data_IF_823599677791
#
_entry.id   IF_823599677791
#
_cell.length_a   1.000
_cell.length_b   1.000
_cell.length_c   1.000
_cell.angle_alpha   90.00
_cell.angle_beta   90.00
_cell.angle_gamma   90.00
#
_symmetry.space_group_name_H-M   'P 1'
#
loop_
_entity.id
_entity.type
_entity.pdbx_description
1 polymer ?
#
# COMPACT_ATOMS: atom_id res chain seq x y z
N UNK A 1 -27.06 5.10 -19.80
CA UNK A 1 -27.06 4.00 -20.05
C UNK A 1 -26.11 3.12 -18.73
N UNK A 2 -27.00 2.38 -17.61
CA UNK A 2 -26.36 1.51 -16.60
C UNK A 2 -24.68 1.36 -16.80
N UNK A 3 -24.57 0.42 -17.93
CA UNK A 3 -23.51 -0.59 -17.71
C UNK A 3 -22.63 0.85 -18.85
N UNK A 4 -22.67 1.98 -19.31
CA UNK A 4 -21.47 3.08 -19.89
C UNK A 4 -21.38 3.34 -18.52
N UNK A 5 -22.06 3.73 -17.47
CA UNK A 5 -21.97 4.48 -16.28
C UNK A 5 -21.32 3.61 -15.52
N UNK A 6 -21.52 2.26 -15.20
CA UNK A 6 -20.51 1.46 -14.31
C UNK A 6 -19.16 1.51 -15.01
N UNK A 7 -18.58 1.43 -16.72
CA UNK A 7 -17.66 0.99 -17.10
C UNK A 7 -16.78 2.36 -17.13
N UNK A 8 -17.80 3.83 -16.86
CA UNK A 8 -16.74 4.94 -16.56
C UNK A 8 -16.32 5.00 -14.96
N UNK A 9 -17.36 4.46 -14.30
CA UNK A 9 -16.58 4.27 -12.62
C UNK A 9 -15.68 3.53 -12.48
N UNK A 10 -15.79 2.64 -13.09
CA UNK A 10 -14.34 1.56 -13.27
C UNK A 10 -12.97 2.26 -13.64
N UNK A 11 -13.19 3.05 -14.68
CA UNK A 11 -12.32 3.58 -15.23
C UNK A 11 -11.44 4.28 -14.44
N UNK A 12 -12.21 5.40 -13.68
CA UNK A 12 -12.09 6.46 -12.74
C UNK A 12 -11.36 5.82 -11.92
N UNK A 13 -11.88 4.83 -11.20
CA UNK A 13 -10.99 3.70 -10.06
C UNK A 13 -9.77 3.22 -10.50
N UNK A 14 -9.60 3.24 -11.59
CA UNK A 14 -8.29 2.38 -12.27
C UNK A 14 -7.16 3.84 -12.30
N UNK A 15 -7.82 4.86 -13.04
CA UNK A 15 -7.09 6.02 -13.10
C UNK A 15 -6.53 6.52 -11.64
N UNK A 16 -7.80 6.45 -10.73
CA UNK A 16 -7.22 6.82 -9.32
C UNK A 16 -6.03 6.20 -8.55
N UNK A 17 -6.54 4.63 -8.67
CA UNK A 17 -5.63 4.28 -8.17
C UNK A 17 -4.35 3.65 -8.28
N UNK A 18 -3.90 4.29 -9.97
CA UNK A 18 -2.99 4.38 -10.25
C UNK A 18 -2.08 5.25 -9.90
N UNK A 19 -2.83 6.71 -9.88
CA UNK A 19 -2.10 7.82 -9.68
C UNK A 19 -1.59 7.88 -8.28
N UNK A 20 -2.44 7.25 -7.16
CA UNK A 20 -2.09 6.85 -5.84
C UNK A 20 -1.18 6.27 -5.51
N UNK A 21 -0.78 4.85 -5.82
CA UNK A 21 0.30 4.04 -6.18
C UNK A 21 1.34 4.80 -6.21
N UNK A 22 1.49 4.97 -7.52
CA UNK A 22 2.46 6.34 -7.68
C UNK A 22 3.22 7.32 -7.42
N UNK A 23 2.06 7.76 -6.73
CA UNK A 23 2.44 9.17 -5.82
C UNK A 23 2.95 8.69 -4.39
N UNK A 24 2.46 7.71 -4.50
CA UNK A 24 2.88 6.81 -2.92
C UNK A 24 4.60 6.31 -3.07
N UNK A 25 4.60 5.89 -4.12
CA UNK A 25 6.15 5.10 -4.56
C UNK A 25 7.09 6.60 -4.56
N UNK A 26 6.92 7.31 -5.08
CA UNK A 26 7.65 8.06 -5.46
C UNK A 26 7.85 9.24 -3.88
N UNK A 27 7.02 9.14 -3.22
CA UNK A 27 6.89 9.89 -1.65
C UNK A 27 7.97 9.27 -0.79
N UNK A 28 7.33 7.63 -0.61
CA UNK A 28 8.31 6.69 -0.17
C UNK A 28 9.76 6.77 -0.18
N UNK A 29 10.26 7.30 -1.50
CA UNK A 29 11.53 6.96 -1.90
C UNK A 29 12.16 8.14 -1.27
N UNK A 30 11.46 9.57 -1.59
CA UNK A 30 12.00 10.61 -1.09
C UNK A 30 12.20 10.71 0.32
N UNK A 31 11.06 10.72 0.88
CA UNK A 31 11.22 10.56 2.42
C UNK A 31 12.21 9.47 2.85
N UNK A 32 12.95 8.42 2.25
CA UNK A 32 13.57 7.77 2.47
C UNK A 32 14.94 8.16 2.85
N UNK A 33 15.22 8.66 1.66
CA UNK A 33 16.60 9.57 1.54
C UNK A 33 16.58 10.29 2.61
N UNK A 34 15.48 11.54 2.84
CA UNK A 34 15.91 12.35 4.00
C UNK A 34 15.47 11.99 5.55
N UNK A 35 15.06 10.94 5.77
CA UNK A 35 14.69 10.31 7.24
C UNK A 35 15.33 9.31 7.65
N UNK A 36 16.34 8.77 7.05
CA UNK A 36 17.04 7.13 7.25
C UNK A 36 17.78 6.83 8.63
N UNK A 37 18.01 8.55 8.97
CA UNK A 37 19.18 8.52 10.19
C UNK A 37 18.36 8.60 11.35
N UNK A 38 16.50 8.70 10.81
CA UNK A 38 15.75 9.20 12.25
C UNK A 38 14.76 7.83 12.33
N UNK A 39 14.76 7.18 13.08
CA UNK A 39 14.31 5.91 13.14
C UNK A 39 12.37 6.12 13.74
N UNK A 40 12.27 7.45 14.22
CA UNK A 40 10.99 7.87 15.11
C UNK A 40 10.77 8.10 13.80
N UNK A 41 11.24 8.84 12.99
CA UNK A 41 10.03 9.98 11.44
C UNK A 41 10.11 8.56 10.78
N UNK A 42 11.07 7.66 10.39
CA UNK A 42 10.97 6.52 9.51
C UNK A 42 9.79 5.37 9.72
N UNK A 43 9.47 5.22 11.29
CA UNK A 43 8.58 4.60 11.74
C UNK A 43 6.77 5.24 11.27
N UNK A 44 6.90 6.35 11.40
CA UNK A 44 5.35 7.36 10.96
C UNK A 44 5.82 7.50 9.85
N UNK A 45 6.53 7.36 9.16
CA UNK A 45 5.94 7.75 7.62
C UNK A 45 5.80 6.30 7.32
N UNK A 46 5.83 5.41 7.95
CA UNK A 46 5.77 3.73 7.06
C UNK A 46 4.41 3.58 7.75
N UNK A 47 4.15 3.84 8.70
CA UNK A 47 2.83 3.74 9.35
C UNK A 47 1.98 4.38 8.69
N UNK A 48 1.84 5.72 8.24
CA UNK A 48 1.19 6.55 7.52
C UNK A 48 0.89 6.11 6.21
N UNK A 49 1.92 5.69 5.31
CA UNK A 49 2.19 4.84 4.27
C UNK A 49 1.47 3.59 3.98
N UNK A 50 1.43 2.62 4.81
CA UNK A 50 0.56 1.31 5.21
C UNK A 50 -0.57 1.58 5.42
N UNK A 51 -1.89 2.84 5.69
CA UNK A 51 -2.83 3.64 5.75
C UNK A 51 -3.21 3.79 4.04
N UNK A 52 -2.08 4.45 3.69
CA UNK A 52 -2.33 4.69 2.60
C UNK A 52 -2.45 3.97 1.19
N UNK A 53 -1.53 2.39 1.69
CA UNK A 53 -1.65 1.78 0.89
C UNK A 53 -2.93 0.64 1.03
N UNK A 54 -3.68 0.30 2.13
CA UNK A 54 -4.71 0.03 2.35
C UNK A 54 -5.38 0.38 1.21
N UNK A 55 -5.52 1.92 1.22
CA UNK A 55 -7.20 2.54 0.36
C UNK A 55 -6.88 2.04 -0.98
N UNK A 56 -5.50 2.42 -1.37
CA UNK A 56 -5.37 1.79 -3.14
C UNK A 56 -5.02 0.79 -3.22
N UNK A 57 -4.90 -0.30 -1.81
CA UNK A 57 -4.76 -1.68 -2.65
C UNK A 57 -5.79 -2.55 -2.23
N UNK A 58 -6.86 -1.98 -1.79
CA UNK A 58 -8.52 -2.14 -1.34
C UNK A 58 -8.89 -1.95 -3.27
N UNK A 59 -8.68 -0.99 -3.61
CA UNK A 59 -9.06 -0.20 -5.01
C UNK A 59 -8.58 -1.49 -5.72
N UNK A 60 -7.49 -1.60 -5.93
CA UNK A 60 -6.68 -2.43 -6.74
C UNK A 60 -7.17 -3.74 -7.13
N UNK A 61 -7.15 -4.01 -5.35
CA UNK A 61 -8.12 -5.70 -5.24
C UNK A 61 -9.81 -5.74 -6.26
N UNK A 62 -10.55 -5.11 -5.84
CA UNK A 62 -11.67 -4.69 -6.87
C UNK A 62 -11.56 -4.56 -7.98
N UNK A 63 -10.15 -3.78 -8.80
CA UNK A 63 -10.32 -4.02 -10.09
C UNK A 63 -9.87 -5.11 -10.69
N UNK A 64 -9.42 -6.09 -9.43
CA UNK A 64 -8.83 -7.03 -9.78
C UNK A 64 -9.67 -8.63 -9.75
N UNK A 65 -9.96 -8.34 -8.95
CA UNK A 65 -11.21 -9.60 -8.43
C UNK A 65 -12.60 -9.07 -8.18
N UNK A 66 -13.30 -7.40 -8.58
CA UNK A 66 -14.61 -7.31 -8.45
C UNK A 66 -15.13 -7.71 -7.27
N UNK A 67 -14.03 -7.85 -5.78
CA UNK A 67 -15.05 -8.01 -4.65
C UNK A 67 -14.45 -6.50 -3.95
N UNK A 68 -15.13 -6.01 -3.45
CA UNK A 68 -15.38 -5.10 -2.06
C UNK A 68 -14.71 -5.51 -0.71
N UNK A 69 -13.92 -5.03 -0.04
CA UNK A 69 -13.36 -5.19 1.08
C UNK A 69 -13.51 -4.00 1.84
N UNK A 70 -14.16 -4.35 2.97
CA UNK A 70 -14.65 -2.98 3.97
C UNK A 70 -13.70 -3.05 5.19
N UNK A 71 -13.02 -4.09 6.01
CA UNK A 71 -12.04 -4.06 7.37
C UNK A 71 -10.82 -4.51 6.79
N UNK A 72 -10.34 -4.12 8.24
CA UNK A 72 -8.66 -3.81 7.51
C UNK A 72 -8.02 -5.28 7.39
N UNK A 73 -8.44 -6.35 8.03
CA UNK A 73 -8.03 -7.34 7.95
C UNK A 73 -8.75 -7.99 6.74
N UNK A 74 -10.13 -7.68 6.14
CA UNK A 74 -10.89 -8.15 5.03
C UNK A 74 -9.87 -7.34 3.42
N UNK A 75 -9.27 -6.03 3.89
CA UNK A 75 -8.46 -5.21 2.55
C UNK A 75 -7.32 -6.63 3.12
N UNK A 76 -6.41 -6.68 3.56
CA UNK A 76 -4.97 -7.97 3.75
C UNK A 76 -5.67 -8.56 3.39
N UNK A 77 -6.18 -9.61 3.27
CA UNK A 77 -6.79 -10.95 2.36
C UNK A 77 -7.06 -10.48 1.12
N UNK A 78 -7.55 -9.34 0.35
CA UNK A 78 -7.61 -9.14 -0.65
C UNK A 78 -6.58 -8.94 -1.64
N UNK A 79 -5.41 -7.97 -0.72
CA UNK A 79 -4.33 -7.72 -0.99
C UNK A 79 -3.37 -8.97 -1.22
N UNK A 80 -3.33 -9.94 -0.66
CA UNK A 80 -2.84 -11.30 -0.50
C UNK A 80 -3.71 -11.98 -1.63
N UNK A 81 -4.93 -12.02 -1.83
CA UNK A 81 -5.62 -12.78 -3.01
C UNK A 81 -4.84 -11.88 -4.32
N UNK A 82 -4.36 -10.86 -4.49
CA UNK A 82 -3.72 -10.49 -6.07
C UNK A 82 -2.02 -10.77 -5.84
N UNK A 83 -1.84 -11.62 -4.93
CA UNK A 83 -0.24 -11.91 -5.31
C UNK A 83 0.85 -10.57 -4.42
N UNK A 84 0.42 -10.04 -3.52
CA UNK A 84 1.26 -8.79 -2.96
C UNK A 84 1.19 -9.59 -1.90
N UNK A 85 2.10 -9.09 -0.70
CA UNK A 85 2.81 -9.59 0.47
C UNK A 85 1.97 -9.15 1.63
N UNK A 86 0.76 -9.70 2.03
CA UNK A 86 -0.02 -9.31 2.91
C UNK A 86 1.18 -9.88 4.57
N UNK A 87 2.05 -10.83 4.31
CA UNK A 87 2.74 -11.13 5.66
C UNK A 87 3.58 -9.79 6.03
N UNK A 88 4.07 -9.31 4.59
CA UNK A 88 4.89 -7.18 5.28
C UNK A 88 3.68 -7.05 5.82
N UNK A 89 2.59 -6.04 5.09
CA UNK A 89 1.62 -5.44 5.73
C UNK A 89 1.07 -5.46 7.06
N UNK A 90 1.12 -6.87 8.11
CA UNK A 90 1.05 -7.44 9.01
C UNK A 90 2.24 -7.14 9.93
N UNK A 91 3.20 -7.26 9.43
CA UNK A 91 4.92 -6.58 10.42
C UNK A 91 4.57 -5.26 10.54
N UNK A 92 4.10 -4.80 9.64
CA UNK A 92 3.61 -2.86 9.77
C UNK A 92 2.51 -2.20 10.56
N UNK A 93 1.85 -3.21 10.65
CA UNK A 93 0.35 -3.30 11.22
C UNK A 93 0.94 -3.25 13.04
N UNK A 94 1.75 -4.41 13.21
CA UNK A 94 2.17 -4.44 14.11
C UNK A 94 2.94 -3.43 15.33
N UNK A 95 3.45 -2.63 14.17
CA UNK A 95 4.32 -1.36 15.22
C UNK A 95 3.41 -0.38 15.80
N UNK A 96 2.50 -0.53 15.06
CA UNK A 96 1.32 0.28 15.42
C UNK A 96 1.02 0.10 17.40
N UNK A 97 1.29 -0.95 17.54
CA UNK A 97 0.66 -1.04 18.93
C UNK A 97 2.23 -1.68 19.69
N UNK A 98 3.28 -1.71 19.10
CA UNK A 98 4.58 -1.70 19.64
C UNK A 98 5.44 -0.32 20.59
N UNK A 99 5.57 -0.60 21.63
CA UNK A 99 6.22 1.06 22.60
C UNK A 99 7.39 0.86 22.37
N UNK A 100 7.90 0.14 22.09
CA UNK A 100 9.41 -0.32 21.38
C UNK A 100 10.03 0.21 20.47
N UNK A 101 9.47 -0.35 19.43
CA UNK A 101 9.51 0.00 18.03
C UNK A 101 10.67 -1.21 17.75
N UNK A 102 10.61 -0.91 16.24
CA UNK A 102 12.17 -1.66 15.54
C UNK A 102 13.75 -1.36 16.10
N UNK A 103 14.43 -1.76 16.00
CA UNK A 103 15.94 -0.92 15.64
C UNK A 103 15.88 -0.44 14.25
N UNK A 104 17.08 0.29 14.15
CA UNK A 104 17.18 1.14 12.86
C UNK A 104 17.62 -0.32 11.77
N UNK A 105 18.12 -0.97 11.78
CA UNK A 105 18.76 -1.90 10.79
C UNK A 105 16.78 -2.83 10.22
N UNK A 106 16.74 -3.53 11.04
CA UNK A 106 15.01 -3.84 11.09
C UNK A 106 14.22 -3.16 10.60
N UNK A 107 13.85 -2.18 10.83
CA UNK A 107 12.98 -0.88 10.12
C UNK A 107 13.17 -0.50 8.78
N UNK A 108 14.50 -0.06 8.62
CA UNK A 108 15.09 0.30 6.99
C UNK A 108 14.86 -1.12 6.12
N UNK A 109 15.39 -2.28 6.85
CA UNK A 109 14.87 -3.63 5.36
C UNK A 109 13.25 -3.63 5.52
N UNK A 110 12.69 -3.20 7.13
CA UNK A 110 10.99 -3.40 6.35
C UNK A 110 10.62 -2.10 5.60
N UNK A 111 11.13 -1.26 5.65
CA UNK A 111 10.86 0.02 4.93
C UNK A 111 11.29 -0.22 3.53
N UNK A 112 12.16 -0.82 3.35
CA UNK A 112 12.56 -0.74 1.65
C UNK A 112 11.99 -2.18 0.89
N UNK A 113 11.47 -3.41 1.83
CA UNK A 113 10.65 -4.55 1.50
C UNK A 113 9.20 -3.95 0.98
N UNK A 114 8.33 -2.71 1.73
CA UNK A 114 7.75 -2.20 1.58
C UNK A 114 7.36 -1.29 0.31
N UNK A 115 8.47 -0.62 0.26
CA UNK A 115 8.75 -0.04 -1.48
C UNK A 115 8.93 -0.78 -2.89
N UNK A 116 9.29 -1.99 -2.22
CA UNK A 116 9.60 -3.06 -3.39
C UNK A 116 8.12 -3.22 -3.48
N UNK A 117 7.24 -3.68 -2.78
CA UNK A 117 5.81 -4.16 -2.85
C UNK A 117 5.03 -3.23 -2.97
N UNK A 118 5.62 -1.61 -2.89
CA UNK A 118 4.77 -0.86 -3.95
C UNK A 118 4.97 -0.64 -5.60
N UNK A 119 6.44 -0.97 -5.60
CA UNK A 119 6.72 -1.02 -7.17
C UNK A 119 5.87 -2.01 -7.72
N UNK A 120 5.85 -3.47 -7.50
CA UNK A 120 5.13 -4.39 -7.37
C UNK A 120 3.23 -3.76 -8.03
N UNK A 121 2.97 -3.22 -6.99
CA UNK A 121 1.80 -2.86 -7.23
C UNK A 121 1.20 -1.98 -8.04
N UNK A 122 2.51 -0.69 -8.51
CA UNK A 122 1.97 0.03 -9.12
C UNK A 122 1.90 -0.56 -10.87
N UNK A 123 3.35 -1.70 -10.95
CA UNK A 123 3.30 -2.40 -12.15
C UNK A 123 1.83 -3.27 -12.26
N UNK A 124 1.10 -3.78 -11.24
CA UNK A 124 0.13 -3.84 -11.64
C UNK A 124 -1.17 -3.16 -12.09
N UNK A 125 -1.40 -2.35 -11.20
CA UNK A 125 -2.06 -0.78 -11.77
C UNK A 125 -2.27 -0.85 -12.94
N UNK A 126 -0.74 -0.76 -13.61
CA UNK A 126 -0.68 -0.23 -15.30
C UNK A 126 -1.01 -1.23 -15.67
N UNK A 127 -1.28 -2.62 -15.58
CA UNK A 127 -1.56 -3.20 -16.55
C UNK A 127 -3.10 -4.19 -16.51
N UNK A 128 -3.92 -3.11 -15.46
CA UNK A 128 -5.73 -3.44 -15.70
C UNK A 128 -6.35 -2.78 -17.00
#
# INVERSE_FOLDING_TARGET
DVVKDLEVGRDHLRIRCEQEIKNLMLKLRSMYLRSRKDTKVLQKILLKAYYSFLQSGDALAELKTGKVYRKENEVLDGIESIGLDSALMKKIQELRSSDTGLEKEALMDLYEQFMEMIVRAADMADQI
#
